data_IF_622337066261
#
_entry.id   IF_622337066261
#
_cell.length_a   1.000
_cell.length_b   1.000
_cell.length_c   1.000
_cell.angle_alpha   90.00
_cell.angle_beta   90.00
_cell.angle_gamma   90.00
#
_symmetry.space_group_name_H-M   'P 1'
#
loop_
_entity.id
_entity.type
_entity.pdbx_description
1 polymer ?
#
# COMPACT_ATOMS: atom_id res chain seq x y z
N UNK A 1 -7.64 6.15 -3.69
CA UNK A 1 -6.42 5.44 -4.70
C UNK A 1 -7.05 4.23 -4.98
N UNK A 2 -7.73 3.12 -4.39
CA UNK A 2 -7.55 1.60 -4.87
C UNK A 2 -9.04 1.69 -5.94
N UNK A 3 -9.89 2.64 -5.83
CA UNK A 3 -10.88 2.42 -6.67
C UNK A 3 -10.61 3.27 -8.26
N UNK A 4 -9.31 4.26 -8.47
CA UNK A 4 -8.88 4.59 -9.40
C UNK A 4 -7.98 3.43 -10.12
N UNK A 5 -6.81 3.22 -9.05
CA UNK A 5 -6.23 2.15 -9.86
C UNK A 5 -6.64 0.74 -10.07
N UNK A 6 -8.03 0.49 -10.08
CA UNK A 6 -8.29 -0.77 -10.62
C UNK A 6 -9.09 -0.34 -11.83
N UNK A 7 -9.29 0.91 -12.15
CA UNK A 7 -10.07 1.38 -13.35
C UNK A 7 -8.80 1.86 -14.23
N UNK A 8 -7.67 2.17 -13.86
CA UNK A 8 -6.08 2.54 -14.83
C UNK A 8 -5.79 1.24 -15.18
N UNK A 9 -5.84 -0.18 -14.05
CA UNK A 9 -5.60 -1.35 -14.80
C UNK A 9 -6.29 -1.85 -15.58
N UNK A 10 -7.39 -1.57 -15.16
CA UNK A 10 -8.94 -2.21 -16.16
C UNK A 10 -8.94 -1.81 -17.52
N UNK A 11 -8.73 -0.56 -17.92
CA UNK A 11 -8.31 0.58 -18.86
C UNK A 11 -7.34 -0.20 -19.75
N UNK A 12 -6.22 -0.61 -19.40
CA UNK A 12 -4.96 -1.06 -19.99
C UNK A 12 -5.24 -2.60 -20.41
N UNK A 13 -5.94 -3.49 -19.44
CA UNK A 13 -6.07 -4.75 -20.24
C UNK A 13 -6.68 -4.97 -21.44
N UNK A 14 -6.39 -6.37 -22.49
CA UNK A 14 -6.63 -6.22 -23.40
C UNK A 14 -7.77 -7.39 -23.37
N UNK A 15 -8.41 -7.09 -22.58
CA UNK A 15 -9.41 -8.70 -22.29
C UNK A 15 -10.56 -7.71 -20.82
N UNK A 16 -11.91 -8.66 -21.11
CA UNK A 16 -13.48 -8.05 -20.55
C UNK A 16 -12.74 -8.47 -18.79
N UNK A 17 -12.91 -7.68 -18.05
CA UNK A 17 -13.20 -7.86 -16.48
C UNK A 17 -14.68 -8.79 -15.97
N UNK A 18 -15.50 -8.63 -16.59
CA UNK A 18 -16.48 -9.72 -16.35
C UNK A 18 -16.47 -10.66 -17.02
N UNK A 19 -17.32 -12.21 -16.75
CA UNK A 19 -17.36 -13.00 -17.54
C UNK A 19 -18.79 -12.22 -18.81
N UNK A 20 -18.40 -13.03 -20.29
CA UNK A 20 -19.17 -12.63 -20.97
C UNK A 20 -19.47 -13.48 -21.85
N UNK A 21 -20.75 -13.78 -21.53
CA UNK A 21 -21.64 -15.02 -23.09
C UNK A 21 -21.81 -14.53 -24.61
N UNK A 22 -21.05 -15.49 -25.46
CA UNK A 22 -21.34 -14.79 -26.48
C UNK A 22 -21.84 -15.93 -27.10
N UNK A 23 -22.53 -15.87 -28.60
CA UNK A 23 -22.79 -16.85 -29.60
C UNK A 23 -21.49 -17.81 -29.95
N UNK A 24 -20.36 -17.61 -29.83
CA UNK A 24 -19.06 -18.90 -30.31
C UNK A 24 -19.01 -19.27 -28.59
N UNK A 25 -19.47 -18.52 -27.33
CA UNK A 25 -18.86 -18.79 -26.67
C UNK A 25 -18.84 -17.95 -25.15
N UNK A 26 -18.04 -18.67 -23.96
CA UNK A 26 -18.03 -17.82 -22.69
C UNK A 26 -16.40 -17.57 -22.64
N UNK A 27 -16.63 -16.38 -22.47
CA UNK A 27 -14.78 -15.65 -22.27
C UNK A 27 -15.05 -15.48 -20.87
N UNK A 28 -13.93 -15.74 -20.08
CA UNK A 28 -13.71 -15.71 -18.49
C UNK A 28 -13.61 -14.73 -17.88
N UNK A 29 -13.81 -14.45 -16.85
CA UNK A 29 -13.51 -13.26 -15.98
C UNK A 29 -11.95 -12.83 -16.22
N UNK A 30 -11.43 -11.42 -16.02
CA UNK A 30 -10.36 -11.53 -15.22
C UNK A 30 -10.15 -11.80 -13.59
N UNK A 31 -9.05 -12.49 -13.33
CA UNK A 31 -8.29 -12.80 -12.49
C UNK A 31 -7.59 -11.49 -11.62
N UNK A 32 -7.82 -10.93 -10.57
CA UNK A 32 -7.35 -9.76 -9.82
C UNK A 32 -6.70 -9.91 -8.68
N UNK A 33 -5.65 -9.81 -8.38
CA UNK A 33 -4.75 -9.99 -7.17
C UNK A 33 -4.75 -8.49 -6.40
N UNK A 34 -5.30 -7.95 -4.70
CA UNK A 34 -4.95 -7.35 -4.13
C UNK A 34 -4.14 -7.36 -3.24
N UNK A 35 -2.80 -6.64 -3.27
CA UNK A 35 -1.83 -7.04 -2.33
C UNK A 35 -1.34 -5.74 -1.38
N UNK A 36 -2.24 -6.24 -0.07
CA UNK A 36 -2.42 -5.49 1.24
C UNK A 36 -3.58 -4.97 0.81
N UNK A 37 -4.52 -5.50 2.16
CA UNK A 37 -6.11 -5.06 2.36
C UNK A 37 -6.87 -4.30 3.22
N UNK A 38 -5.66 -3.21 3.29
CA UNK A 38 -5.97 -1.62 4.01
C UNK A 38 -7.21 -0.87 3.17
N UNK A 39 -7.40 0.62 3.62
CA UNK A 39 -9.01 0.90 3.24
C UNK A 39 -8.76 1.07 1.37
N UNK A 40 -7.56 1.22 0.92
CA UNK A 40 -7.30 1.33 -0.71
C UNK A 40 -7.36 -0.17 -0.74
N UNK A 41 -6.60 -0.84 -0.82
CA UNK A 41 -6.76 -2.38 -1.22
C UNK A 41 -8.81 -3.07 -1.25
N UNK A 42 -8.92 -2.75 0.24
CA UNK A 42 -10.57 -3.32 0.26
C UNK A 42 -11.42 -2.83 -0.75
N UNK A 43 -11.24 -1.15 -1.29
CA UNK A 43 -11.82 -0.60 -1.99
C UNK A 43 -11.24 -1.12 -3.14
N UNK A 44 -9.99 -1.10 -3.94
CA UNK A 44 -9.74 -2.13 -5.10
C UNK A 44 -10.09 -3.89 -5.03
N UNK A 45 -9.98 -4.18 -4.45
CA UNK A 45 -11.27 -5.00 -4.24
C UNK A 45 -12.76 -5.18 -4.53
N UNK A 46 -13.65 -4.22 -3.59
CA UNK A 46 -14.82 -3.91 -4.06
C UNK A 46 -15.02 -3.43 -5.39
N UNK A 47 -14.37 -2.79 -5.81
CA UNK A 47 -14.21 -1.77 -7.15
C UNK A 47 -14.07 -3.29 -8.65
N UNK A 48 -13.25 -3.78 -8.29
CA UNK A 48 -12.63 -5.13 -9.28
C UNK A 48 -13.87 -6.00 -8.98
N UNK A 49 -14.53 -6.04 -7.98
CA UNK A 49 -15.96 -7.38 -7.57
C UNK A 49 -16.87 -6.56 -8.94
N UNK A 50 -17.29 -4.83 -8.30
CA UNK A 50 -17.97 -4.55 -9.40
C UNK A 50 -18.05 -4.56 -10.35
N UNK A 51 -17.05 -4.66 -11.27
CA UNK A 51 -16.31 -4.89 -12.65
C UNK A 51 -16.48 -5.99 -13.09
N UNK A 52 -16.86 -7.41 -12.23
CA UNK A 52 -16.91 -8.54 -12.68
C UNK A 52 -16.14 -9.50 -12.39
N UNK A 53 -15.06 -9.32 -12.00
CA UNK A 53 -13.99 -9.86 -11.65
C UNK A 53 -13.73 -10.65 -10.66
N UNK A 54 -13.08 -12.04 -11.01
CA UNK A 54 -12.64 -13.11 -9.74
C UNK A 54 -11.60 -12.22 -8.86
N UNK A 55 -11.92 -11.75 -7.74
CA UNK A 55 -10.78 -11.42 -7.07
C UNK A 55 -10.01 -12.37 -6.09
N UNK A 56 -9.11 -12.00 -6.11
CA UNK A 56 -7.82 -13.00 -4.86
C UNK A 56 -7.41 -11.66 -3.85
N UNK A 57 -7.17 -11.44 -2.91
CA UNK A 57 -6.70 -10.62 -2.00
C UNK A 57 -5.59 -11.30 -0.67
N UNK A 58 -4.41 -10.59 -0.76
CA UNK A 58 -3.24 -11.23 -0.17
C UNK A 58 -3.10 -10.27 1.59
N UNK A 59 -3.62 -10.10 2.74
CA UNK A 59 -2.50 -9.50 3.68
C UNK A 59 -2.25 -10.21 4.73
N UNK A 60 -1.34 -9.72 5.47
CA UNK A 60 -0.36 -10.82 6.73
C UNK A 60 -1.55 -10.83 7.61
N UNK A 61 -2.32 -9.52 7.97
CA UNK A 61 -3.36 -9.12 9.40
C UNK A 61 -4.23 -10.16 9.09
N UNK A 62 -4.70 -10.89 10.15
CA UNK A 62 -5.91 -11.87 10.08
C UNK A 62 -7.23 -11.00 9.85
N UNK A 63 -7.29 -10.05 10.64
CA UNK A 63 -8.26 -9.12 10.46
C UNK A 63 -8.54 -8.78 8.82
N UNK A 64 -7.86 -8.21 8.36
CA UNK A 64 -7.95 -7.84 7.24
C UNK A 64 -8.07 -8.46 6.21
N UNK A 65 -7.55 -9.54 5.87
CA UNK A 65 -8.09 -11.37 5.21
C UNK A 65 -9.50 -11.33 5.88
N UNK A 66 -10.38 -11.30 7.05
CA UNK A 66 -11.78 -11.60 6.59
C UNK A 66 -12.43 -10.33 5.86
N UNK A 67 -12.05 -9.01 6.48
CA UNK A 67 -12.57 -8.07 5.63
C UNK A 67 -12.28 -8.12 4.30
N UNK A 68 -11.42 -9.03 3.33
CA UNK A 68 -11.53 -8.78 1.99
C UNK A 68 -12.37 -9.79 1.73
N UNK A 69 -12.38 -10.56 2.47
CA UNK A 69 -13.63 -12.14 2.58
C UNK A 69 -15.19 -11.56 2.48
N UNK A 70 -15.45 -10.59 3.17
CA UNK A 70 -16.62 -10.28 3.73
C UNK A 70 -17.13 -8.84 2.34
N UNK A 71 -15.82 -8.47 1.70
CA UNK A 71 -16.43 -8.05 0.51
C UNK A 71 -16.36 -8.60 -1.01
N UNK A 72 -16.16 -9.93 -0.82
CA UNK A 72 -16.49 -10.68 -1.84
C UNK A 72 -14.80 -11.40 -2.52
N UNK A 73 -13.68 -11.09 -1.92
CA UNK A 73 -12.60 -11.83 -2.41
C UNK A 73 -12.55 -13.18 -2.32
N UNK A 74 -11.37 -13.89 -2.66
CA UNK A 74 -10.93 -14.97 -2.21
C UNK A 74 -10.28 -14.68 -1.57
N UNK A 75 -9.67 -15.04 -0.10
CA UNK A 75 -8.08 -14.24 0.39
C UNK A 75 -7.34 -15.87 0.34
N UNK A 76 -5.92 -14.97 0.19
CA UNK A 76 -4.97 -16.05 0.27
C UNK A 76 -4.58 -16.05 1.30
N UNK A 77 -4.11 -17.38 1.75
CA UNK A 77 -3.49 -17.36 3.54
C UNK A 77 -2.32 -17.65 3.22
N UNK A 78 -1.45 -16.67 3.94
CA UNK A 78 0.12 -15.95 4.05
C UNK A 78 0.68 -16.89 4.65
N UNK A 79 -0.29 -17.71 5.67
CA UNK A 79 0.67 -18.66 7.03
C UNK A 79 1.48 -17.84 7.68
N UNK A 80 1.21 -16.05 8.12
CA UNK A 80 1.96 -15.53 9.23
C UNK A 80 1.45 -15.17 10.41
N UNK A 81 2.39 -15.75 11.42
CA UNK A 81 1.88 -15.37 12.75
C UNK A 81 1.46 -13.97 13.24
N UNK A 82 0.33 -13.66 13.45
CA UNK A 82 -0.38 -12.94 13.75
C UNK A 82 0.56 -11.79 14.84
N UNK A 83 1.44 -12.56 15.76
CA UNK A 83 2.24 -11.81 16.37
C UNK A 83 3.45 -10.93 15.83
N UNK A 84 4.03 -11.50 14.12
CA UNK A 84 4.93 -11.15 13.21
C UNK A 84 3.51 -10.00 12.54
N UNK A 85 2.65 -9.99 12.25
CA UNK A 85 1.85 -9.32 11.43
C UNK A 85 1.49 -8.27 12.10
N UNK A 86 1.11 -7.98 13.11
CA UNK A 86 0.39 -6.26 13.82
C UNK A 86 0.92 -6.01 14.95
N UNK A 87 1.64 -4.87 14.49
CA UNK A 87 1.78 -3.80 15.53
C UNK A 87 1.05 -3.15 16.50
N UNK A 88 1.38 -2.03 16.86
CA UNK A 88 1.04 -0.94 17.90
C UNK A 88 -0.58 -0.50 16.96
N UNK A 89 -1.55 -0.35 17.11
CA UNK A 89 -2.93 0.35 16.54
C UNK A 89 -3.44 -0.35 14.85
N UNK A 90 -3.16 -1.76 15.25
CA UNK A 90 -3.47 -2.81 13.99
C UNK A 90 -2.98 -3.07 13.03
N UNK A 91 -1.73 -1.67 12.93
CA UNK A 91 -0.71 -1.40 11.57
C UNK A 91 0.57 -2.89 11.26
N UNK A 92 0.14 -3.28 9.96
CA UNK A 92 1.74 -4.03 9.75
C UNK A 92 2.49 -3.85 10.29
N UNK A 93 3.13 -4.89 10.57
CA UNK A 93 4.85 -5.12 11.14
C UNK A 93 5.82 -5.13 9.83
N UNK A 94 7.05 -4.71 9.78
CA UNK A 94 8.11 -5.27 8.49
C UNK A 94 8.15 -6.90 9.21
N UNK A 95 7.90 -7.57 8.35
CA UNK A 95 8.23 -9.35 8.33
C UNK A 95 9.60 -9.34 8.25
N UNK A 96 10.56 -10.33 9.11
CA UNK A 96 11.45 -10.78 8.89
C UNK A 96 12.06 -11.52 7.44
N UNK A 97 12.96 -11.10 6.82
CA UNK A 97 13.45 -11.88 5.60
C UNK A 97 12.58 -13.13 5.23
N UNK A 98 12.83 -13.86 6.19
CA UNK A 98 12.43 -15.67 5.71
C UNK A 98 10.77 -15.32 5.67
N UNK A 99 10.03 -14.50 5.93
CA UNK A 99 8.77 -14.53 6.20
C UNK A 99 8.12 -13.74 4.81
N UNK A 100 9.12 -12.99 4.35
CA UNK A 100 8.89 -12.05 3.20
C UNK A 100 9.28 -13.18 1.81
N UNK A 101 10.21 -14.15 2.20
CA UNK A 101 10.45 -14.83 1.30
C UNK A 101 9.45 -15.88 0.65
N UNK A 102 8.76 -16.36 2.54
CA UNK A 102 7.83 -17.17 2.35
C UNK A 102 6.45 -16.38 1.27
N UNK A 103 6.12 -15.35 2.05
CA UNK A 103 5.03 -14.69 1.35
C UNK A 103 5.75 -14.98 -0.29
N UNK A 104 6.23 -13.88 -0.76
CA UNK A 104 6.56 -14.25 -2.36
C UNK A 104 6.41 -15.73 -3.09
N UNK A 105 6.87 -16.66 -2.53
CA UNK A 105 6.49 -17.83 -2.82
C UNK A 105 5.44 -18.31 -2.65
N UNK A 106 4.54 -17.91 -1.76
CA UNK A 106 2.96 -17.85 -1.82
C UNK A 106 2.12 -17.18 -2.66
N UNK A 107 2.69 -16.58 -3.07
CA UNK A 107 2.36 -14.91 -3.53
C UNK A 107 2.74 -15.56 -5.99
N UNK A 108 3.55 -15.78 -5.46
CA UNK A 108 4.22 -16.50 -7.11
C UNK A 108 3.45 -16.97 -7.84
N UNK A 109 2.63 -18.27 -7.90
CA UNK A 109 1.91 -18.65 -8.73
C UNK A 109 0.19 -17.64 -9.08
N UNK A 110 -0.10 -17.28 -8.06
CA UNK A 110 -1.12 -16.12 -8.10
C UNK A 110 -1.38 -15.03 -9.00
N UNK A 111 0.19 -14.71 -8.74
CA UNK A 111 0.55 -13.49 -9.78
C UNK A 111 0.64 -14.00 -11.13
N UNK A 112 1.38 -15.01 -11.20
CA UNK A 112 1.62 -15.68 -12.59
C UNK A 112 0.04 -16.00 -13.44
N UNK A 113 -0.68 -16.21 -12.75
CA UNK A 113 -2.46 -16.23 -12.97
C UNK A 113 -2.91 -15.35 -12.81
N UNK A 114 -2.73 -14.13 -12.57
CA UNK A 114 -2.88 -12.98 -12.43
C UNK A 114 -3.30 -11.97 -14.07
N UNK A 115 -4.54 -11.13 -14.36
CA UNK A 115 -4.40 -10.07 -15.43
C UNK A 115 -4.19 -8.95 -15.11
N UNK A 116 -4.42 -8.79 -13.48
CA UNK A 116 -4.26 -7.42 -12.62
C UNK A 116 -3.57 -8.05 -11.43
N UNK A 117 -2.84 -7.03 -10.84
CA UNK A 117 -2.30 -6.93 -9.67
C UNK A 117 -2.40 -5.53 -9.03
N UNK A 118 -2.87 -5.15 -8.21
CA UNK A 118 -3.13 -3.79 -7.27
C UNK A 118 -2.10 -4.32 -5.85
N UNK A 119 -1.18 -3.34 -5.94
CA UNK A 119 -0.31 -3.90 -4.71
C UNK A 119 -0.79 -2.47 -3.56
N UNK A 120 -1.02 -2.69 -2.57
CA UNK A 120 -1.22 -1.65 -1.47
C UNK A 120 -0.56 -1.64 -0.29
N UNK A 121 0.11 -2.75 0.09
CA UNK A 121 1.02 -3.15 0.94
C UNK A 121 1.79 -2.13 1.95
N UNK A 122 1.38 -1.13 2.89
CA UNK A 122 2.39 -0.04 3.01
C UNK A 122 2.22 -0.08 4.94
N UNK A 123 3.67 0.06 5.55
CA UNK A 123 4.20 -0.13 6.51
C UNK A 123 4.27 1.63 7.27
N UNK A 124 3.55 2.15 8.18
CA UNK A 124 4.00 3.42 8.55
C UNK A 124 5.01 3.84 8.60
N UNK A 125 5.55 4.50 7.85
CA UNK A 125 6.77 5.41 8.35
C UNK A 125 7.82 4.82 8.13
N UNK A 126 7.88 3.53 7.11
CA UNK A 126 9.05 3.10 6.22
C UNK A 126 8.78 2.51 5.22
N UNK A 127 9.61 2.39 4.13
CA UNK A 127 9.83 1.87 2.69
C UNK A 127 8.82 0.41 2.89
N UNK A 128 8.07 0.46 2.06
CA UNK A 128 6.82 -0.26 1.20
C UNK A 128 7.88 -1.87 1.02
N UNK A 129 7.59 -3.44 1.51
CA UNK A 129 8.43 -4.16 1.14
C UNK A 129 8.06 -4.59 -0.78
N UNK A 130 9.13 -5.15 -1.07
CA UNK A 130 9.43 -5.85 -2.32
C UNK A 130 8.10 -7.17 -2.35
N UNK A 131 7.04 -7.15 -2.38
CA UNK A 131 6.81 -8.48 -2.86
C UNK A 131 6.23 -9.42 -4.29
N UNK A 132 6.61 -8.23 -5.37
CA UNK A 132 6.36 -8.71 -6.52
C UNK A 132 7.94 -8.83 -7.17
N UNK A 133 8.29 -9.70 -7.39
CA UNK A 133 10.08 -9.71 -8.13
C UNK A 133 9.84 -9.22 -9.48
N UNK A 134 10.99 -9.39 -9.95
CA UNK A 134 10.97 -9.28 -11.56
C UNK A 134 10.72 -10.53 -12.25
N UNK A 135 11.37 -11.76 -11.56
CA UNK A 135 10.71 -13.24 -11.91
C UNK A 135 9.23 -13.35 -11.92
N UNK A 136 8.69 -12.86 -10.75
CA UNK A 136 6.90 -12.69 -10.55
C UNK A 136 6.28 -12.25 -12.07
N UNK A 137 7.13 -11.12 -12.49
CA UNK A 137 6.37 -10.11 -13.22
C UNK A 137 6.83 -10.99 -14.78
N UNK A 138 7.71 -11.60 -14.78
CA UNK A 138 7.93 -12.00 -16.31
C UNK A 138 7.44 -13.65 -16.15
N UNK A 139 6.91 -14.16 -15.34
CA UNK A 139 5.60 -15.31 -15.21
C UNK A 139 4.19 -14.92 -15.50
N UNK A 140 4.02 -13.33 -15.55
CA UNK A 140 3.01 -12.97 -16.07
C UNK A 140 2.72 -13.09 -17.80
N UNK A 141 1.23 -12.99 -17.98
CA UNK A 141 0.47 -13.27 -19.63
C UNK A 141 0.62 -11.74 -19.70
N UNK A 142 1.42 -11.72 -21.13
CA UNK A 142 1.71 -10.54 -21.61
C UNK A 142 0.01 -9.90 -22.10
N UNK A 143 0.29 -8.52 -21.43
CA UNK A 143 -0.90 -7.62 -21.43
C UNK A 143 -1.58 -7.60 -20.32
N UNK A 144 -1.04 -8.40 -19.25
CA UNK A 144 -1.37 -8.16 -17.79
C UNK A 144 -0.84 -6.59 -16.92
N UNK A 145 -1.47 -6.10 -15.79
CA UNK A 145 -1.35 -4.99 -16.25
C UNK A 145 -1.36 -4.60 -13.90
N UNK A 146 0.13 -4.18 -13.53
CA UNK A 146 0.57 -4.08 -12.03
C UNK A 146 0.59 -2.68 -12.34
N UNK A 147 -0.67 -2.26 -10.70
CA UNK A 147 -0.39 -0.92 -10.43
C UNK A 147 -0.33 -0.25 -8.69
N UNK A 148 1.10 -0.20 -8.87
CA UNK A 148 1.57 0.05 -7.59
C UNK A 148 1.37 1.23 -6.65
N UNK A 149 0.13 1.35 -5.97
CA UNK A 149 -0.20 2.13 -5.56
C UNK A 149 0.69 2.97 -4.51
N UNK A 150 1.42 1.87 -4.00
CA UNK A 150 2.61 2.23 -2.41
C UNK A 150 3.91 2.76 -3.17
N UNK A 151 4.18 3.37 -4.45
CA UNK A 151 4.75 3.61 -5.28
C UNK A 151 5.77 5.02 -4.07
N UNK A 152 4.51 5.72 -3.64
CA UNK A 152 5.26 7.00 -2.64
C UNK A 152 6.33 7.12 -1.88
N UNK A 153 5.81 5.21 -1.02
CA UNK A 153 6.69 4.80 0.01
C UNK A 153 8.29 3.73 -0.54
N UNK A 154 8.24 3.62 -1.65
CA UNK A 154 9.50 2.81 -2.17
C UNK A 154 8.99 1.31 -3.13
N UNK A 155 7.28 1.64 -3.37
CA UNK A 155 6.66 0.23 -4.33
C UNK A 155 6.56 -0.84 -3.70
N UNK A 156 5.92 -1.67 -4.33
CA UNK A 156 5.81 -3.46 -3.78
C UNK A 156 5.86 -4.12 -4.85
N UNK A 157 6.16 -3.45 -5.79
CA UNK A 157 6.98 -4.23 -7.04
C UNK A 157 8.32 -3.94 -7.46
N UNK A 158 9.31 -4.60 -7.56
CA UNK A 158 10.82 -4.64 -7.69
C UNK A 158 11.29 -3.49 -9.44
N UNK A 159 10.04 -3.91 -10.43
CA UNK A 159 9.98 -3.05 -11.61
C UNK A 159 9.70 -1.67 -11.82
N UNK A 160 8.56 -1.20 -10.64
CA UNK A 160 7.94 -0.34 -10.15
C UNK A 160 8.65 1.17 -10.09
N UNK A 161 8.44 2.00 -11.36
CA UNK A 161 9.72 3.40 -11.10
C UNK A 161 8.44 4.73 -10.58
N UNK A 162 8.74 5.66 -9.78
CA UNK A 162 8.00 6.73 -9.28
C UNK A 162 7.37 7.67 -10.19
N UNK A 163 6.22 7.76 -10.42
CA UNK A 163 5.66 8.85 -11.64
C UNK A 163 5.81 8.34 -12.75
N UNK A 164 6.22 6.99 -13.24
CA UNK A 164 6.43 6.59 -14.76
C UNK A 164 5.27 5.31 -15.07
N UNK A 165 4.93 5.02 -16.02
CA UNK A 165 4.29 3.59 -16.52
C UNK A 165 5.12 3.15 -17.39
N UNK A 166 5.13 2.03 -17.77
CA UNK A 166 6.78 1.37 -18.45
C UNK A 166 6.13 0.13 -18.72
N UNK A 167 6.47 -0.93 -19.58
CA UNK A 167 5.66 -2.07 -20.20
C UNK A 167 7.28 -2.76 -20.19
N UNK A 168 7.26 -3.84 -19.60
CA UNK A 168 8.47 -5.17 -19.20
C UNK A 168 7.47 -6.38 -19.59
N UNK A 169 8.28 -7.41 -19.90
CA UNK A 169 7.86 -8.48 -20.51
C UNK A 169 6.47 -8.78 -21.10
N UNK A 170 5.76 -7.22 -21.47
CA UNK A 170 4.45 -7.78 -22.04
C UNK A 170 3.64 -7.14 -20.87
N UNK A 171 4.10 -6.85 -19.66
CA UNK A 171 3.28 -6.42 -18.43
C UNK A 171 3.26 -4.63 -18.42
N UNK A 172 2.13 -4.01 -18.33
CA UNK A 172 2.23 -2.91 -18.01
C UNK A 172 2.25 -2.83 -16.41
N UNK A 173 3.13 -1.97 -16.39
CA UNK A 173 3.61 -1.31 -14.71
C UNK A 173 3.41 0.09 -14.17
N UNK A 174 2.53 0.14 -13.54
CA UNK A 174 1.83 1.65 -13.16
C UNK A 174 2.81 2.01 -11.97
N UNK A 175 3.75 3.07 -11.69
CA UNK A 175 4.03 3.53 -10.65
C UNK A 175 2.90 5.27 -10.43
N UNK A 176 2.06 5.10 -11.07
CA UNK A 176 1.24 7.00 -11.03
C UNK A 176 1.49 7.12 -9.04
N UNK A 177 2.53 8.23 -8.73
CA UNK A 177 2.06 9.05 -7.63
C UNK A 177 0.78 9.59 -7.84
N UNK A 178 0.74 9.76 -6.21
CA UNK A 178 -0.91 10.79 -5.84
C UNK A 178 -1.94 10.12 -6.62
N UNK A 179 -2.31 9.00 -6.76
CA UNK A 179 -3.44 8.27 -7.25
C UNK A 179 -4.44 9.22 -6.94
N UNK A 180 -4.76 9.72 -5.74
CA UNK A 180 -5.82 10.36 -5.06
C UNK A 180 -6.55 11.41 -5.71
N UNK A 181 -5.50 12.16 -6.24
CA UNK A 181 -5.40 13.61 -6.83
C UNK A 181 -5.85 13.73 -8.25
N UNK A 182 -5.71 12.19 -8.89
CA UNK A 182 -6.66 12.03 -10.18
C UNK A 182 -8.25 12.15 -9.80
N UNK A 183 -9.15 11.94 -8.95
CA UNK A 183 -9.93 12.12 -7.86
C UNK A 183 -10.56 13.43 -7.38
N UNK A 184 -10.09 14.31 -8.05
CA UNK A 184 -10.25 15.53 -6.86
C UNK A 184 -11.10 15.95 -6.42
N UNK A 185 -12.28 15.59 -6.82
CA UNK A 185 -13.26 15.99 -5.95
C UNK A 185 -13.82 15.28 -5.13
N UNK A 186 -13.41 14.14 -5.02
CA UNK A 186 -14.12 13.26 -3.73
C UNK A 186 -12.60 13.33 -2.91
N UNK A 187 -11.63 13.40 -3.31
CA UNK A 187 -10.10 13.18 -2.36
C UNK A 187 -10.42 14.32 -1.60
N UNK A 188 -10.33 15.56 -2.08
CA UNK A 188 -10.42 16.94 -1.26
C UNK A 188 -11.56 16.91 -0.78
N UNK A 189 -12.58 16.53 -0.76
CA UNK A 189 -14.02 16.65 -0.04
C UNK A 189 -13.01 15.82 1.55
N UNK A 190 -12.61 14.47 1.42
CA UNK A 190 -12.22 13.56 2.25
C UNK A 190 -11.72 13.94 3.32
N UNK A 191 -9.91 14.80 2.41
CA UNK A 191 -9.59 15.53 3.06
C UNK A 191 -9.50 16.15 3.80
N UNK A 192 -10.37 17.70 3.08
CA UNK A 192 -11.05 18.39 4.12
C UNK A 192 -11.42 18.01 5.36
N UNK A 193 -12.27 17.26 5.32
CA UNK A 193 -13.29 16.63 6.09
C UNK A 193 -12.28 15.85 7.71
N UNK A 194 -11.30 15.26 7.29
CA UNK A 194 -10.47 14.74 7.81
C UNK A 194 -9.55 15.82 8.66
N UNK A 195 -8.99 17.00 8.51
CA UNK A 195 -8.23 18.29 9.06
C UNK A 195 -9.15 18.55 9.38
N UNK A 196 -10.48 19.06 9.19
CA UNK A 196 -11.81 19.92 9.89
C UNK A 196 -12.00 18.97 10.95
N UNK A 197 -11.99 17.74 11.42
CA UNK A 197 -12.34 16.84 12.49
C UNK A 197 -11.26 17.05 13.36
N UNK A 198 -9.71 16.45 12.71
CA UNK A 198 -8.65 16.89 13.48
C UNK A 198 -8.23 18.45 13.92
N UNK A 199 -8.98 19.33 13.56
CA UNK A 199 -8.60 20.58 13.94
C UNK A 199 -9.83 20.97 14.87
N UNK A 200 -11.02 20.56 14.75
CA UNK A 200 -12.17 20.23 16.08
C UNK A 200 -11.76 19.85 17.09
N UNK A 201 -11.05 18.88 17.24
CA UNK A 201 -10.32 17.52 18.14
C UNK A 201 -9.32 18.55 18.49
N UNK A 202 -8.84 19.58 18.26
CA UNK A 202 -7.88 20.23 19.49
C UNK A 202 -8.72 22.06 19.76
N UNK A 203 -9.85 21.78 19.31
CA UNK A 203 -10.70 23.33 20.06
C UNK A 203 -11.38 22.74 20.96
N UNK A 204 -11.33 23.13 22.35
CA UNK A 204 -12.36 23.07 23.58
C UNK A 204 -12.35 24.64 23.92
N UNK A 205 -13.94 24.46 23.95
CA UNK A 205 -14.58 25.85 24.24
C UNK A 205 -13.94 27.44 23.57
N UNK A 206 -13.50 27.10 22.11
CA UNK A 206 -13.22 28.08 21.91
C UNK A 206 -11.71 28.48 21.94
N UNK A 207 -10.62 27.51 22.85
CA UNK A 207 -9.67 27.42 22.15
C UNK A 207 -8.37 26.68 22.25
N UNK A 208 -7.34 26.62 21.75
CA UNK A 208 -6.61 24.85 21.53
C UNK A 208 -6.26 24.83 22.49
N UNK A 209 -6.91 23.28 22.93
CA UNK A 209 -6.17 22.52 23.88
C UNK A 209 -5.01 21.59 23.47
N UNK A 210 -4.17 21.30 23.71
CA UNK A 210 -3.70 20.08 23.46
C UNK A 210 -3.07 19.06 24.42
N UNK A 211 -4.37 18.14 24.37
CA UNK A 211 -4.05 17.32 25.45
C UNK A 211 -3.52 16.45 24.99
N UNK A 212 -2.48 16.21 25.57
CA UNK A 212 -1.63 14.42 25.45
C UNK A 212 -2.06 13.86 25.66
N UNK A 213 -3.32 13.52 26.54
CA UNK A 213 -4.30 12.00 27.06
C UNK A 213 -4.77 11.38 25.85
N UNK A 214 -5.24 12.24 24.79
CA UNK A 214 -5.46 12.24 23.16
C UNK A 214 -4.46 11.35 22.81
N UNK A 215 -4.90 10.08 22.44
CA UNK A 215 -3.89 9.26 21.55
C UNK A 215 -3.79 10.02 20.33
N UNK A 216 -4.90 10.93 19.87
CA UNK A 216 -4.50 11.22 17.96
C UNK A 216 -3.48 12.44 17.94
N UNK A 217 -3.98 13.30 18.85
CA UNK A 217 -3.13 14.86 19.35
C UNK A 217 -1.72 14.38 19.62
N UNK A 218 -1.65 13.18 20.79
CA UNK A 218 -0.18 12.94 20.90
C UNK A 218 0.73 12.27 19.69
N UNK A 219 -0.02 11.32 19.11
CA UNK A 219 0.89 10.81 18.19
C UNK A 219 1.41 11.57 16.94
N UNK A 220 0.26 12.70 16.46
CA UNK A 220 0.63 13.86 16.16
C UNK A 220 1.56 15.13 16.46
N UNK A 221 1.43 15.19 17.45
CA UNK A 221 2.07 16.32 17.92
C UNK A 221 4.19 16.31 18.09
N UNK A 222 4.63 16.90 16.58
CA UNK A 222 5.67 16.88 16.46
C UNK A 222 6.49 17.84 17.82
N UNK A 223 6.57 19.21 17.69
CA UNK A 223 7.07 19.81 18.74
C UNK A 223 6.27 20.55 19.91
N UNK A 224 6.79 20.92 21.39
CA UNK A 224 6.21 21.63 22.25
C UNK A 224 6.91 22.33 23.10
N UNK A 225 6.40 24.14 23.04
CA UNK A 225 7.50 24.90 23.75
C UNK A 225 9.08 24.42 23.34
N UNK A 226 9.04 24.44 21.87
CA UNK A 226 10.50 24.49 20.98
C UNK A 226 11.39 22.86 21.28
N UNK A 227 10.59 22.56 22.25
CA UNK A 227 11.44 20.67 22.14
C UNK A 227 10.88 19.51 21.79
N UNK A 228 11.39 18.91 20.73
CA UNK A 228 10.99 17.66 19.83
C UNK A 228 10.43 16.52 20.76
N UNK A 229 8.81 16.30 20.77
CA UNK A 229 7.91 14.97 21.43
C UNK A 229 7.97 14.24 20.94
N UNK A 230 7.91 14.15 19.46
CA UNK A 230 7.90 13.35 18.88
C UNK A 230 8.43 11.53 18.70
N UNK A 231 8.07 10.82 19.22
CA UNK A 231 9.24 9.45 19.73
C UNK A 231 9.68 8.60 18.06
N UNK A 232 8.68 8.69 16.55
CA UNK A 232 9.67 8.98 15.26
C UNK A 232 10.27 10.03 14.68
N UNK A 233 10.08 10.80 15.25
CA UNK A 233 11.28 12.54 14.79
C UNK A 233 12.29 11.94 15.52
N UNK A 234 12.26 11.91 17.01
CA UNK A 234 13.72 11.48 17.83
C UNK A 234 14.15 10.07 17.14
N UNK A 235 13.43 9.43 16.76
CA UNK A 235 14.11 7.78 16.39
C UNK A 235 15.22 8.31 15.20
N UNK A 236 14.12 9.27 14.00
CA UNK A 236 14.65 9.29 12.66
C UNK A 236 16.05 10.21 12.86
N UNK A 237 16.12 11.22 13.61
CA UNK A 237 17.03 12.26 14.41
C UNK A 237 18.40 11.93 14.29
N UNK A 238 18.29 10.39 15.66
CA UNK A 238 19.44 9.99 16.23
C UNK A 238 19.73 8.80 15.31
N UNK A 239 19.26 8.24 14.81
CA UNK A 239 19.59 8.01 12.95
C UNK A 239 20.35 8.38 12.06
N UNK A 240 19.84 9.77 12.29
CA UNK A 240 20.58 10.40 10.88
C UNK A 240 22.18 11.05 11.41
N UNK A 241 22.28 11.18 12.96
CA UNK A 241 22.95 11.59 13.36
C UNK A 241 24.72 10.63 14.19
N UNK A 242 24.01 9.25 14.28
CA UNK A 242 24.40 8.16 14.61
C UNK A 242 25.55 7.70 13.17
N UNK A 243 24.89 8.38 11.66
CA UNK A 243 25.89 8.54 10.36
C UNK A 243 26.83 8.99 10.27
N UNK A 244 26.95 10.65 10.83
CA UNK A 244 28.64 10.76 10.92
C UNK A 244 29.38 10.41 11.65
N UNK A 245 30.17 9.59 10.92
CA UNK A 245 31.32 9.05 11.78
C UNK A 245 31.95 10.46 11.90
N UNK A 246 32.25 10.67 13.20
CA UNK A 246 33.52 11.51 13.71
C UNK A 246 34.62 11.67 12.91
N UNK A 247 35.08 12.61 11.77
CA UNK A 247 36.14 12.90 10.64
C UNK A 247 36.84 13.09 11.92
N UNK A 248 37.90 12.35 12.43
CA UNK A 248 39.25 12.85 13.30
C UNK A 248 39.93 14.03 12.20
N UNK A 249 39.66 15.05 12.13
CA UNK A 249 40.80 16.02 11.87
C UNK A 249 41.71 16.69 12.94
N UNK A 250 42.54 15.34 13.10
CA UNK A 250 43.86 15.77 14.17
C UNK A 250 44.28 17.06 13.42
N UNK A 251 44.51 18.52 13.35
CA UNK A 251 45.02 19.60 13.70
C UNK A 251 45.95 19.89 14.66
N UNK A 252 47.10 19.52 14.19
CA UNK A 252 48.27 19.27 14.91
C UNK A 252 48.99 20.85 14.87
N UNK A 253 48.82 21.35 16.29
CA UNK A 253 49.57 22.82 16.58
C UNK A 253 51.12 22.79 15.25
N UNK A 254 51.04 23.90 15.17
CA UNK A 254 52.91 24.13 14.91
C UNK A 254 52.38 25.79 14.95
#
# INVERSE_FOLDING_TARGET
AGYKAVLMAANRLPKFMPMVGTAVGMIKPANVLVIGTGVAGLQAVATAKRLGAVVYAADIRPAASEQAKSVGAKAVELGVPAELAIGEGGYALKLPEEWLLKEREILAPIVADADIVVSAALIPGKLAPILITEEMVKSMRPGSAIVDISIDQGGNCELSESGVILEKYGVSIDGTKNIPGMVPTASTWMFAQNVFNYAANLVKDGKIDVDMSDEIIASSLVTRDGVLVHAGALEAMNAADGGKKKCGCNCGSK
#
